data_IF_781210678031
#
_entry.id   IF_781210678031
#
_cell.length_a   1.000
_cell.length_b   1.000
_cell.length_c   1.000
_cell.angle_alpha   90.00
_cell.angle_beta   90.00
_cell.angle_gamma   90.00
#
_symmetry.space_group_name_H-M   'P 1'
#
loop_
_entity.id
_entity.type
_entity.pdbx_description
1 polymer ?
#
# COMPACT_ATOMS: atom_id res chain seq x y z
N UNK A 1 28.63 34.83 -71.37
CA UNK A 1 28.75 33.68 -71.86
C UNK A 1 28.15 32.83 -70.26
N UNK A 2 27.16 32.19 -69.71
CA UNK A 2 26.55 31.58 -68.73
C UNK A 2 26.88 30.13 -69.12
N UNK A 3 28.01 29.65 -67.83
CA UNK A 3 28.31 28.45 -67.96
C UNK A 3 26.94 27.65 -67.63
N UNK A 4 26.44 26.93 -68.35
CA UNK A 4 25.46 25.66 -67.71
C UNK A 4 25.74 24.66 -66.84
N UNK A 5 25.26 24.53 -66.25
CA UNK A 5 25.71 23.44 -64.93
C UNK A 5 24.94 22.04 -65.29
N UNK A 6 26.00 20.95 -65.37
CA UNK A 6 24.53 19.91 -66.04
C UNK A 6 24.45 18.37 -64.88
N UNK A 7 23.14 18.77 -64.72
CA UNK A 7 22.60 18.37 -63.10
C UNK A 7 23.02 16.68 -63.61
N UNK A 8 23.96 16.08 -63.10
CA UNK A 8 24.36 14.57 -62.86
C UNK A 8 23.18 13.71 -63.04
N UNK A 9 22.83 12.58 -63.13
CA UNK A 9 21.76 12.22 -63.55
C UNK A 9 22.38 10.78 -62.39
N UNK A 10 21.82 10.54 -61.20
CA UNK A 10 22.52 9.63 -59.78
C UNK A 10 22.00 8.32 -60.62
N UNK A 11 20.39 7.86 -61.74
CA UNK A 11 20.92 7.05 -61.58
C UNK A 11 21.56 6.28 -62.58
N UNK A 12 22.48 7.13 -63.51
CA UNK A 12 23.67 7.01 -64.12
C UNK A 12 25.21 6.71 -64.39
N UNK A 13 25.51 7.45 -63.38
CA UNK A 13 26.47 7.60 -62.88
C UNK A 13 26.97 6.56 -61.83
N UNK A 14 27.96 5.62 -62.67
CA UNK A 14 28.88 4.01 -61.84
C UNK A 14 29.92 5.05 -61.61
N UNK A 15 30.40 4.08 -60.92
CA UNK A 15 32.26 4.51 -60.54
C UNK A 15 32.64 3.29 -60.83
N UNK A 16 34.13 3.20 -61.26
CA UNK A 16 34.89 1.69 -60.82
C UNK A 16 35.41 1.61 -59.97
N UNK A 17 35.13 0.77 -58.94
CA UNK A 17 36.23 0.52 -57.83
C UNK A 17 37.61 -0.05 -58.30
N UNK A 18 38.16 -0.31 -57.37
CA UNK A 18 39.74 -0.07 -57.44
C UNK A 18 40.10 -1.65 -57.96
N UNK A 19 39.06 -2.67 -58.23
CA UNK A 19 39.34 -3.84 -59.24
C UNK A 19 38.64 -3.71 -60.91
N UNK A 20 37.98 -2.46 -61.12
CA UNK A 20 38.21 -2.49 -62.61
C UNK A 20 36.43 -2.78 -62.98
N UNK A 21 35.66 -3.23 -61.61
CA UNK A 21 34.24 -3.63 -61.22
C UNK A 21 33.38 -2.07 -61.67
N UNK A 22 32.45 -1.87 -62.68
CA UNK A 22 31.56 -0.94 -62.45
C UNK A 22 30.47 -0.64 -61.36
N UNK A 23 30.35 -0.08 -60.51
CA UNK A 23 29.35 -0.30 -59.47
C UNK A 23 28.37 1.58 -59.72
N UNK A 24 26.94 1.03 -59.27
CA UNK A 24 26.53 1.79 -59.79
C UNK A 24 26.11 2.33 -58.18
N UNK A 25 26.18 4.29 -58.72
CA UNK A 25 26.06 4.72 -57.04
C UNK A 25 24.73 4.17 -56.34
N UNK A 26 23.81 3.98 -57.03
CA UNK A 26 22.46 3.59 -56.57
C UNK A 26 22.19 2.14 -55.35
N UNK A 27 23.45 1.23 -56.33
CA UNK A 27 23.31 0.17 -55.48
C UNK A 27 23.89 0.36 -54.51
N UNK A 28 25.12 0.96 -54.35
CA UNK A 28 26.11 1.11 -53.05
C UNK A 28 25.11 2.07 -51.83
N UNK A 29 24.39 2.99 -52.62
CA UNK A 29 23.54 3.82 -51.45
C UNK A 29 22.47 2.62 -50.78
N UNK A 30 22.05 1.87 -51.96
CA UNK A 30 20.95 0.72 -51.24
C UNK A 30 21.47 -0.22 -50.13
N UNK A 31 22.55 -0.56 -50.07
CA UNK A 31 23.42 -1.93 -49.69
C UNK A 31 24.10 -1.14 -48.92
N UNK A 32 24.46 0.64 -48.68
CA UNK A 32 24.86 1.10 -46.91
C UNK A 32 23.47 1.55 -46.04
N UNK A 33 22.49 1.79 -46.63
CA UNK A 33 20.39 2.16 -46.57
C UNK A 33 20.63 0.65 -45.64
N UNK A 34 20.78 -0.61 -46.11
CA UNK A 34 20.54 -1.69 -45.44
C UNK A 34 21.38 -1.81 -44.48
N UNK A 35 22.82 -1.95 -44.61
CA UNK A 35 23.80 -2.21 -43.49
C UNK A 35 23.68 -1.49 -41.91
N UNK A 36 23.11 -0.32 -42.58
CA UNK A 36 22.66 0.71 -41.47
C UNK A 36 21.12 0.48 -40.84
N UNK A 37 20.29 -0.04 -41.60
CA UNK A 37 18.99 -0.16 -41.02
C UNK A 37 19.28 -1.54 -40.16
N UNK A 38 20.25 -2.39 -40.22
CA UNK A 38 20.26 -3.67 -39.74
C UNK A 38 21.09 -3.47 -38.59
N UNK A 39 22.30 -2.26 -38.20
CA UNK A 39 23.12 -1.66 -37.71
C UNK A 39 22.12 -1.07 -36.33
N UNK A 40 20.92 -0.17 -36.77
CA UNK A 40 19.96 0.47 -35.71
C UNK A 40 19.14 -0.18 -35.49
N UNK A 41 18.82 -1.12 -35.67
CA UNK A 41 17.46 -1.53 -35.27
C UNK A 41 17.82 -2.78 -34.01
N UNK A 42 19.22 -3.42 -34.33
CA UNK A 42 20.00 -4.16 -33.47
C UNK A 42 20.21 -3.09 -32.36
N UNK A 43 20.86 -2.29 -32.23
CA UNK A 43 20.73 -1.38 -31.19
C UNK A 43 20.02 -1.00 -30.01
N UNK A 44 18.75 -0.30 -31.44
CA UNK A 44 17.52 -0.53 -30.54
C UNK A 44 16.89 -1.25 -29.65
N UNK A 45 17.33 -2.52 -30.39
CA UNK A 45 16.39 -4.23 -29.68
C UNK A 45 17.00 -4.12 -28.34
N UNK A 46 18.40 -3.19 -28.03
CA UNK A 46 19.08 -4.03 -27.25
C UNK A 46 19.13 -3.00 -25.83
N UNK A 47 18.83 -1.75 -26.91
CA UNK A 47 18.43 -1.28 -25.31
C UNK A 47 16.79 -0.70 -25.10
N UNK A 48 16.27 -1.25 -25.85
CA UNK A 48 14.72 -1.55 -25.33
C UNK A 48 15.14 -2.96 -24.62
N UNK A 49 15.61 -4.34 -24.69
CA UNK A 49 15.75 -5.07 -23.54
C UNK A 49 16.42 -4.81 -22.47
N UNK A 50 17.41 -4.13 -22.49
CA UNK A 50 18.28 -3.61 -21.70
C UNK A 50 17.16 -2.92 -20.45
N UNK A 51 17.01 -1.97 -20.95
CA UNK A 51 15.45 -1.07 -20.02
C UNK A 51 14.28 -1.77 -19.33
N UNK A 52 14.13 -3.09 -20.29
CA UNK A 52 13.22 -3.67 -19.78
C UNK A 52 13.53 -4.64 -18.62
N UNK A 53 14.86 -4.73 -18.72
CA UNK A 53 15.64 -6.12 -17.27
C UNK A 53 15.92 -5.05 -16.21
N UNK A 54 16.43 -3.52 -16.98
CA UNK A 54 16.63 -2.30 -15.65
C UNK A 54 15.50 -2.25 -14.36
N UNK A 55 14.40 -2.21 -15.56
CA UNK A 55 12.73 -2.05 -14.71
C UNK A 55 12.00 -2.73 -14.13
N UNK A 56 12.46 -4.05 -14.87
CA UNK A 56 11.76 -5.54 -13.90
C UNK A 56 13.08 -6.01 -12.35
N UNK A 57 13.89 -5.45 -12.74
CA UNK A 57 14.98 -5.40 -11.31
C UNK A 57 14.87 -4.41 -10.00
N UNK A 58 14.27 -3.36 -11.11
CA UNK A 58 13.88 -2.10 -9.67
C UNK A 58 12.18 -2.49 -9.28
N UNK A 59 11.52 -2.97 -10.12
CA UNK A 59 10.14 -3.14 -9.63
C UNK A 59 9.98 -4.58 -8.52
N UNK A 60 11.07 -5.51 -9.09
CA UNK A 60 11.37 -6.87 -7.94
C UNK A 60 12.23 -5.95 -6.57
N UNK A 61 12.98 -5.11 -6.96
CA UNK A 61 13.78 -4.87 -5.56
C UNK A 61 12.79 -4.18 -4.61
N UNK A 62 11.75 -3.24 -5.28
CA UNK A 62 10.92 -2.31 -4.81
C UNK A 62 9.75 -3.01 -4.13
N UNK A 63 9.41 -3.77 -4.46
CA UNK A 63 8.66 -4.83 -4.01
C UNK A 63 9.32 -6.18 -2.81
N UNK A 64 9.94 -5.81 -3.02
CA UNK A 64 11.22 -6.78 -2.35
C UNK A 64 11.07 -6.50 -0.81
N UNK A 65 12.01 -5.14 -1.01
CA UNK A 65 11.75 -3.99 0.26
C UNK A 65 10.75 -3.86 0.98
N UNK A 66 9.04 -3.72 -0.11
CA UNK A 66 8.06 -3.59 0.65
C UNK A 66 7.51 -4.65 0.71
N UNK A 67 7.82 -5.89 0.87
CA UNK A 67 7.02 -7.06 0.66
C UNK A 67 6.22 -7.19 1.85
N UNK A 68 6.49 -6.45 3.32
CA UNK A 68 5.26 -6.30 4.62
C UNK A 68 4.54 -5.49 4.13
N UNK A 69 4.52 -4.16 3.71
CA UNK A 69 4.03 -3.41 3.23
C UNK A 69 3.06 -3.91 2.31
N UNK A 70 3.20 -4.08 1.15
CA UNK A 70 2.41 -5.34 0.26
C UNK A 70 1.51 -6.25 1.05
N UNK A 71 1.79 -6.84 1.87
CA UNK A 71 1.15 -7.93 2.60
C UNK A 71 0.00 -7.54 2.85
N UNK A 72 0.62 -6.16 4.28
CA UNK A 72 -0.17 -5.72 5.14
C UNK A 72 -1.61 -5.30 4.25
N UNK A 73 -1.25 -4.38 3.11
CA UNK A 73 -2.10 -3.90 2.25
C UNK A 73 -3.15 -4.80 1.84
N UNK A 74 -2.48 -5.98 1.37
CA UNK A 74 -3.28 -6.57 0.61
C UNK A 74 -5.03 -7.77 1.73
N UNK A 75 -4.15 -7.40 3.21
CA UNK A 75 -4.79 -8.23 4.09
C UNK A 75 -5.87 -6.94 4.54
N UNK A 76 -5.53 -5.83 4.46
CA UNK A 76 -6.44 -4.47 4.79
C UNK A 76 -7.67 -4.47 3.46
N UNK A 77 -7.14 -4.61 2.27
CA UNK A 77 -7.75 -4.40 1.12
C UNK A 77 -9.00 -6.12 1.36
N UNK A 78 -8.58 -7.18 1.64
CA UNK A 78 -9.50 -8.19 1.90
C UNK A 78 -10.33 -8.15 2.69
N UNK A 79 -9.81 -7.78 4.21
CA UNK A 79 -10.40 -7.55 4.92
C UNK A 79 -12.10 -6.53 4.79
N UNK A 80 -11.69 -5.28 4.39
CA UNK A 80 -12.57 -4.56 3.50
C UNK A 80 -13.75 -5.14 2.58
N UNK A 81 -13.18 -5.72 1.43
CA UNK A 81 -13.89 -6.63 0.48
C UNK A 81 -14.83 -7.70 1.50
N UNK A 82 -14.25 -8.46 2.41
CA UNK A 82 -15.40 -9.38 3.11
C UNK A 82 -16.06 -9.01 3.53
N UNK A 83 -15.95 -7.57 4.92
CA UNK A 83 -16.57 -6.75 5.54
C UNK A 83 -17.91 -5.76 4.22
N UNK A 84 -17.75 -5.90 2.97
CA UNK A 84 -18.33 -5.34 2.19
C UNK A 84 -19.55 -5.86 1.38
N UNK A 85 -18.81 -7.13 0.82
CA UNK A 85 -19.15 -8.62 0.56
C UNK A 85 -20.56 -9.24 1.58
N UNK A 86 -19.54 -9.44 2.85
CA UNK A 86 -20.84 -9.92 3.54
C UNK A 86 -21.81 -8.43 3.89
N UNK A 87 -22.68 -8.01 3.11
CA UNK A 87 -23.59 -6.99 3.20
C UNK A 87 -24.15 -6.80 4.58
N UNK A 88 -23.72 -5.67 5.49
CA UNK A 88 -23.96 -5.37 6.82
C UNK A 88 -24.08 -6.93 7.49
N UNK A 89 -23.57 -7.22 8.47
CA UNK A 89 -23.74 -8.21 9.12
C UNK A 89 -25.11 -7.85 10.31
N UNK A 90 -26.23 -8.43 10.37
CA UNK A 90 -27.22 -8.35 11.17
C UNK A 90 -27.09 -8.64 12.69
N UNK A 91 -25.26 -8.30 12.60
CA UNK A 91 -24.57 -8.15 14.28
C UNK A 91 -25.20 -7.49 15.34
N UNK A 92 -26.44 -6.91 14.92
CA UNK A 92 -26.70 -5.57 15.71
C UNK A 92 -27.74 -6.78 16.81
N UNK A 93 -28.38 -8.52 16.23
CA UNK A 93 -28.40 -9.45 17.28
C UNK A 93 -27.83 -10.51 17.67
N UNK A 94 -26.20 -10.48 17.26
CA UNK A 94 -25.56 -11.52 18.03
C UNK A 94 -24.42 -10.90 19.08
N UNK A 95 -24.51 -9.77 19.24
CA UNK A 95 -23.09 -9.31 20.24
C UNK A 95 -24.17 -8.01 21.14
N UNK A 96 -24.12 -8.43 22.52
CA UNK A 96 -25.23 -7.23 23.87
C UNK A 96 -24.53 -6.33 23.37
N UNK A 97 -22.55 -6.17 23.57
CA UNK A 97 -22.19 -4.94 23.87
C UNK A 97 -21.24 -4.61 22.52
N UNK A 98 -21.07 -3.33 21.94
CA UNK A 98 -20.13 -3.13 20.93
C UNK A 98 -18.41 -3.43 21.74
N UNK A 99 -18.13 -2.98 22.52
CA UNK A 99 -16.88 -3.56 23.25
C UNK A 99 -16.32 -3.74 24.85
N UNK A 100 -15.99 -4.81 25.25
CA UNK A 100 -15.37 -5.23 26.64
C UNK A 100 -14.37 -4.17 26.66
N UNK A 101 -14.39 -3.54 28.13
CA UNK A 101 -13.30 -2.72 28.54
C UNK A 101 -12.84 -3.66 29.69
N UNK A 102 -11.44 -3.71 29.84
CA UNK A 102 -10.32 -4.67 30.54
C UNK A 102 -9.36 -3.31 31.21
N UNK A 103 -9.60 -2.77 32.44
CA UNK A 103 -8.51 -1.79 33.18
C UNK A 103 -8.02 -2.07 34.02
N UNK A 104 -6.62 -1.51 34.83
CA UNK A 104 -6.09 -1.49 36.15
C UNK A 104 -6.85 -0.92 37.15
N UNK A 105 -6.93 -1.88 38.70
CA UNK A 105 -8.22 -0.70 39.51
C UNK A 105 -6.97 0.97 39.65
N UNK A 106 -6.04 0.84 38.90
CA UNK A 106 -5.52 2.23 39.68
C UNK A 106 -5.73 2.88 38.08
N UNK A 107 -6.24 3.13 37.37
CA UNK A 107 -6.85 3.08 36.53
C UNK A 107 -8.66 3.56 36.11
N UNK A 108 -9.36 3.31 36.84
CA UNK A 108 -10.62 2.93 37.60
C UNK A 108 -10.83 4.89 36.89
N UNK A 109 -11.15 5.31 38.08
CA UNK A 109 -11.11 6.63 37.64
C UNK A 109 -11.37 7.60 36.68
N UNK A 110 -10.30 7.59 35.70
CA UNK A 110 -10.25 8.02 34.10
C UNK A 110 -10.83 7.15 33.59
N UNK A 111 -11.04 5.81 33.65
CA UNK A 111 -11.86 4.90 32.23
C UNK A 111 -13.47 5.39 33.56
N UNK A 112 -13.76 5.23 34.22
CA UNK A 112 -15.44 5.89 34.96
C UNK A 112 -15.50 7.25 34.51
N UNK A 113 -14.79 8.49 34.51
CA UNK A 113 -14.78 9.80 34.34
C UNK A 113 -14.90 10.48 33.34
N UNK A 114 -14.08 9.79 32.47
CA UNK A 114 -13.84 10.73 30.79
C UNK A 114 -13.92 9.60 29.84
N UNK A 115 -13.09 8.19 30.05
CA UNK A 115 -13.74 7.00 28.63
C UNK A 115 -14.94 6.49 28.51
N UNK A 116 -15.55 6.28 29.86
CA UNK A 116 -17.23 5.68 29.57
C UNK A 116 -18.26 7.15 29.00
N UNK A 117 -17.72 7.98 29.61
CA UNK A 117 -18.36 9.23 29.50
C UNK A 117 -18.45 9.53 28.06
N UNK A 118 -17.77 10.08 27.70
CA UNK A 118 -16.99 9.70 26.05
C UNK A 118 -18.02 8.76 25.12
N UNK A 119 -17.52 7.64 25.60
CA UNK A 119 -18.05 6.46 24.49
C UNK A 119 -19.50 6.28 24.54
N UNK A 120 -20.18 6.37 25.57
CA UNK A 120 -21.34 5.78 25.94
C UNK A 120 -22.20 7.20 25.50
N UNK A 121 -21.51 8.10 26.01
CA UNK A 121 -22.29 9.79 26.15
C UNK A 121 -22.38 10.17 24.55
N UNK A 122 -21.18 10.33 24.38
CA UNK A 122 -20.73 11.18 22.58
C UNK A 122 -21.08 10.61 21.54
N UNK A 123 -21.01 9.29 21.97
CA UNK A 123 -20.50 8.22 20.94
C UNK A 123 -21.72 7.21 20.82
N UNK A 124 -22.19 6.91 21.72
CA UNK A 124 -23.68 6.16 21.62
C UNK A 124 -23.24 4.59 21.68
N UNK A 125 -22.40 4.22 22.09
CA UNK A 125 -21.46 2.90 22.16
C UNK A 125 -21.89 2.01 23.87
N UNK A 126 -22.50 0.56 22.96
CA UNK A 126 -22.92 0.23 24.78
C UNK A 126 -21.20 -0.81 25.05
N UNK A 127 -21.38 -0.46 26.38
CA UNK A 127 -19.74 -1.43 26.91
C UNK A 127 -20.27 -2.27 27.96
N UNK A 128 -19.25 -3.17 27.61
CA UNK A 128 -18.90 -4.21 28.93
C UNK A 128 -17.92 -3.72 29.83
N UNK A 129 -18.36 -4.01 31.17
CA UNK A 129 -17.35 -3.59 32.33
C UNK A 129 -17.20 -4.72 33.36
N UNK A 130 -16.03 -4.89 33.44
CA UNK A 130 -15.96 -6.23 34.44
C UNK A 130 -16.53 -5.68 35.92
N UNK A 131 -16.72 -4.53 36.29
CA UNK A 131 -17.42 -4.35 37.72
C UNK A 131 -18.61 -3.63 37.92
N UNK A 132 -19.74 -3.59 36.65
CA UNK A 132 -21.03 -3.12 36.52
C UNK A 132 -21.80 -4.20 36.08
N UNK A 133 -20.98 -4.97 34.92
CA UNK A 133 -21.93 -6.07 34.13
C UNK A 133 -21.41 -7.80 34.57
N UNK A 134 -20.42 -8.04 35.34
CA UNK A 134 -20.11 -9.52 36.20
C UNK A 134 -21.41 -9.83 36.71
N UNK A 135 -21.69 -10.79 36.74
CA UNK A 135 -22.76 -12.08 37.27
C UNK A 135 -22.36 -11.99 38.73
N UNK A 136 -22.88 -11.28 39.71
CA UNK A 136 -21.96 -12.18 41.03
C UNK A 136 -22.45 -13.78 41.08
N UNK A 137 -21.34 -14.69 41.50
CA UNK A 137 -21.40 -16.12 41.71
C UNK A 137 -20.82 -16.76 40.91
N UNK A 138 -20.31 -16.14 39.82
CA UNK A 138 -19.33 -17.18 38.61
C UNK A 138 -18.11 -17.00 38.66
N UNK A 139 -17.02 -17.45 38.08
CA UNK A 139 -15.36 -17.65 38.29
C UNK A 139 -15.56 -16.40 37.51
N UNK A 140 -14.63 -15.90 37.56
CA UNK A 140 -14.12 -14.05 37.31
C UNK A 140 -13.61 -14.46 35.74
N UNK A 141 -12.69 -15.61 35.58
CA UNK A 141 -12.44 -16.21 34.52
C UNK A 141 -13.45 -16.40 33.58
N UNK A 142 -14.41 -16.79 33.22
CA UNK A 142 -15.70 -17.11 33.21
C UNK A 142 -16.76 -15.94 32.81
N UNK A 143 -16.50 -14.74 33.57
CA UNK A 143 -17.34 -13.74 33.51
C UNK A 143 -16.60 -12.91 32.52
N UNK A 144 -15.12 -13.44 32.03
CA UNK A 144 -14.37 -12.62 31.20
C UNK A 144 -14.47 -12.82 30.15
N UNK A 145 -14.69 -14.46 29.85
CA UNK A 145 -14.53 -14.92 28.34
C UNK A 145 -16.47 -14.78 28.05
N UNK A 146 -17.62 -14.84 29.05
CA UNK A 146 -18.55 -14.66 28.33
C UNK A 146 -18.46 -13.19 28.00
N UNK A 147 -17.68 -12.47 28.58
CA UNK A 147 -18.02 -10.42 28.13
C UNK A 147 -16.98 -10.23 26.90
N UNK A 148 -15.91 -11.14 26.47
CA UNK A 148 -15.28 -11.37 25.44
C UNK A 148 -16.12 -11.70 24.42
N UNK A 149 -17.06 -12.80 24.65
CA UNK A 149 -17.79 -13.40 23.58
C UNK A 149 -18.87 -12.65 22.82
N UNK A 150 -19.94 -12.05 23.92
CA UNK A 150 -20.81 -11.37 23.89
C UNK A 150 -20.30 -9.68 23.42
N UNK A 151 -19.29 -9.69 23.16
CA UNK A 151 -18.80 -8.38 22.53
C UNK A 151 -18.37 -7.93 21.16
N UNK A 152 -18.63 -7.49 20.64
CA UNK A 152 -17.85 -6.78 18.91
C UNK A 152 -15.98 -7.06 19.51
N UNK A 153 -15.45 -5.75 20.05
CA UNK A 153 -14.37 -5.42 20.47
C UNK A 153 -13.84 -6.01 21.59
N UNK A 154 -12.41 -5.88 21.89
CA UNK A 154 -12.03 -5.98 23.50
C UNK A 154 -11.02 -4.96 23.42
N UNK A 155 -11.19 -3.84 24.27
CA UNK A 155 -10.44 -3.03 24.49
C UNK A 155 -9.71 -2.69 25.87
N UNK A 156 -8.38 -3.11 25.96
CA UNK A 156 -7.17 -2.93 26.96
C UNK A 156 -6.58 -1.78 27.70
N UNK A 157 -6.77 -1.06 28.62
CA UNK A 157 -6.28 -0.17 28.90
C UNK A 157 -5.40 -0.07 30.26
N UNK A 158 -3.95 0.20 29.67
CA UNK A 158 -2.70 -0.01 30.55
C UNK A 158 -2.19 1.60 31.15
N UNK A 159 -1.88 1.45 32.28
CA UNK A 159 -1.72 3.50 33.11
C UNK A 159 -0.67 3.57 31.81
N UNK A 160 0.01 3.07 31.14
CA UNK A 160 1.22 3.70 30.28
C UNK A 160 0.81 3.93 28.79
N UNK A 161 -0.28 3.49 28.63
CA UNK A 161 -1.07 3.70 27.14
C UNK A 161 -2.02 5.25 27.92
N UNK A 162 -2.19 5.52 29.07
CA UNK A 162 -2.98 6.56 29.69
C UNK A 162 -2.68 7.96 29.13
N UNK A 163 -1.49 8.14 29.21
CA UNK A 163 -0.72 9.57 29.36
C UNK A 163 -1.74 10.04 27.63
N UNK A 164 -1.40 8.99 26.65
CA UNK A 164 -1.50 9.51 25.30
C UNK A 164 -2.65 10.05 24.93
N UNK A 165 -3.98 8.89 25.57
CA UNK A 165 -5.32 8.91 25.27
C UNK A 165 -5.87 10.15 25.63
N UNK A 166 -5.48 10.64 27.14
CA UNK A 166 -5.72 11.81 27.82
C UNK A 166 -5.90 13.16 27.03
N UNK A 167 -5.26 12.98 25.68
CA UNK A 167 -5.28 14.57 25.11
C UNK A 167 -6.31 14.42 23.56
N UNK A 168 -6.21 13.36 23.37
CA UNK A 168 -6.72 13.33 21.55
C UNK A 168 -7.81 12.65 21.41
N UNK A 169 -8.45 12.05 22.48
CA UNK A 169 -10.04 11.78 22.21
C UNK A 169 -11.63 13.00 22.42
N UNK A 170 -10.76 13.79 22.75
CA UNK A 170 -12.15 14.71 23.30
C UNK A 170 -12.21 15.95 22.26
N UNK A 171 -11.15 16.02 21.41
CA UNK A 171 -11.10 17.61 20.56
C UNK A 171 -11.29 16.80 18.96
N UNK A 172 -12.13 16.58 19.13
CA UNK A 172 -12.45 16.91 17.72
C UNK A 172 -12.30 16.18 16.56
N UNK A 173 -13.40 15.43 16.22
CA UNK A 173 -13.74 14.73 14.56
C UNK A 173 -12.63 14.20 13.78
N UNK A 174 -12.26 12.82 12.97
CA UNK A 174 -12.36 11.96 11.80
C UNK A 174 -11.17 11.20 12.68
N UNK A 175 -11.60 10.07 12.49
CA UNK A 175 -10.64 8.76 12.32
C UNK A 175 -9.03 9.15 11.24
N UNK A 176 -9.06 10.07 10.53
CA UNK A 176 -7.80 10.21 9.85
C UNK A 176 -6.73 10.83 10.49
N UNK A 177 -6.43 10.81 11.97
CA UNK A 177 -5.63 10.89 12.57
C UNK A 177 -4.71 9.66 13.03
N UNK A 178 -5.76 8.71 13.62
CA UNK A 178 -5.07 7.84 14.09
C UNK A 178 -4.41 6.79 13.27
N UNK A 179 -4.43 7.46 11.72
CA UNK A 179 -3.86 7.10 10.81
C UNK A 179 -2.00 7.32 10.41
N UNK A 180 -1.65 8.32 11.18
CA UNK A 180 -0.28 9.12 11.41
C UNK A 180 0.28 8.36 12.28
N UNK A 181 -0.16 8.21 13.44
CA UNK A 181 0.43 7.82 14.58
C UNK A 181 0.91 6.64 14.87
N UNK A 182 0.85 5.59 14.18
CA UNK A 182 0.70 4.29 14.23
C UNK A 182 2.00 3.83 13.55
N UNK A 183 2.69 4.22 12.44
CA UNK A 183 4.38 4.54 12.27
C UNK A 183 5.12 4.35 13.29
N UNK A 184 5.14 5.26 14.36
CA UNK A 184 5.84 5.49 15.07
C UNK A 184 6.18 4.94 16.73
N UNK A 185 4.89 3.53 16.73
CA UNK A 185 4.85 2.58 17.31
C UNK A 185 5.18 1.18 17.37
N UNK A 186 5.49 1.27 16.24
CA UNK A 186 6.53 0.17 15.11
C UNK A 186 7.76 0.21 15.05
N UNK A 187 8.35 1.71 15.92
CA UNK A 187 9.99 1.50 16.15
C UNK A 187 10.60 0.96 17.58
N UNK A 188 9.46 0.54 18.40
CA UNK A 188 10.31 0.67 19.99
C UNK A 188 10.37 -0.85 19.80
N UNK A 189 9.42 -1.58 19.69
CA UNK A 189 9.07 -3.05 19.49
C UNK A 189 9.40 -4.49 18.72
N UNK A 190 10.45 -3.80 17.83
CA UNK A 190 11.45 -4.51 17.61
C UNK A 190 13.07 -4.41 17.50
N UNK A 191 14.02 -5.36 18.19
CA UNK A 191 15.04 -5.05 17.77
C UNK A 191 15.49 -4.33 16.33
#
# INVERSE_FOLDING_TARGET
MSKKRKILNKRNTSCLTSHGIPETLRGFTRSYEELQKTSYSALISGIVASLAVFLFVLIWGIAFRNRWRLRYMYYMVKNKYQVQNKGKPDDANQYEYDAFISYENKDRVFVHEKLLHCLEQEAGLKLCIHKRDFLPGNDIAANITSAIHNSRKVVIVMSHIIIWIRIGVCLNTTWQKWKAFIPEIRKTYYF
#
